data_IF_653567331452
#
_entry.id   IF_653567331452
#
_cell.length_a   1.000
_cell.length_b   1.000
_cell.length_c   1.000
_cell.angle_alpha   90.00
_cell.angle_beta   90.00
_cell.angle_gamma   90.00
#
_symmetry.space_group_name_H-M   'P 1'
#
loop_
_entity.id
_entity.type
_entity.pdbx_description
1 polymer ?
#
# COMPACT_ATOMS: atom_id res chain seq x y z
N UNK A 1 17.98 23.27 12.96
CA UNK A 1 17.68 22.54 11.00
C UNK A 1 17.73 21.00 11.41
N UNK A 2 16.77 20.37 11.17
CA UNK A 2 16.91 18.76 10.75
C UNK A 2 16.52 18.70 9.28
N UNK A 3 17.78 18.13 9.16
CA UNK A 3 18.23 17.63 7.34
C UNK A 3 17.49 16.98 6.81
N UNK A 4 15.95 17.42 6.49
CA UNK A 4 15.32 16.14 5.99
C UNK A 4 15.81 15.82 4.91
N UNK A 5 16.64 14.06 4.88
CA UNK A 5 16.70 13.46 3.84
C UNK A 5 15.65 13.06 3.20
N UNK A 6 15.64 13.71 1.84
CA UNK A 6 14.51 13.18 0.88
C UNK A 6 14.66 11.80 1.00
N UNK A 7 13.99 11.17 1.43
CA UNK A 7 13.86 9.40 0.85
C UNK A 7 13.33 9.86 -0.20
N UNK A 8 14.23 9.13 -1.49
CA UNK A 8 13.15 8.83 -2.51
C UNK A 8 12.54 7.53 -2.78
N UNK A 9 11.56 7.61 -2.92
CA UNK A 9 10.15 6.29 -2.98
C UNK A 9 10.62 5.87 -4.38
N UNK A 10 11.11 4.63 -4.75
CA UNK A 10 11.80 4.26 -5.79
C UNK A 10 10.51 2.82 -6.01
N UNK A 11 10.91 2.40 -7.29
CA UNK A 11 10.05 0.99 -7.92
C UNK A 11 9.83 0.08 -6.63
N UNK A 12 10.75 -0.25 -6.14
CA UNK A 12 11.08 -1.71 -4.95
C UNK A 12 10.48 -1.15 -3.58
N UNK A 13 10.44 0.27 -3.19
CA UNK A 13 9.71 0.80 -2.45
C UNK A 13 8.24 0.20 -2.63
N UNK A 14 7.97 0.41 -3.40
CA UNK A 14 6.14 0.62 -3.87
C UNK A 14 6.07 -1.07 -4.15
N UNK A 15 6.79 -1.67 -4.35
CA UNK A 15 6.61 -3.29 -4.57
C UNK A 15 6.27 -3.73 -3.27
N UNK A 16 7.37 -3.01 -2.21
CA UNK A 16 7.84 -3.81 -0.82
C UNK A 16 5.89 -3.40 0.02
N UNK A 17 5.72 -2.19 -0.39
CA UNK A 17 4.66 -1.62 -0.06
C UNK A 17 3.50 -2.18 -0.12
N UNK A 18 3.31 -2.57 -1.88
CA UNK A 18 2.37 -3.16 -1.98
C UNK A 18 1.73 -4.68 -1.37
N UNK A 19 3.27 -5.83 -1.90
CA UNK A 19 3.21 -6.30 -0.42
C UNK A 19 2.92 -6.55 0.86
N UNK A 20 3.27 -5.59 1.05
CA UNK A 20 2.65 -5.03 2.92
C UNK A 20 0.91 -4.75 3.04
N UNK A 21 0.56 -4.10 2.16
CA UNK A 21 -0.96 -3.69 1.98
C UNK A 21 -1.72 -5.16 1.99
N UNK A 22 -1.03 -5.88 0.83
CA UNK A 22 -1.70 -6.96 0.05
C UNK A 22 -1.41 -8.19 1.74
N UNK A 23 -0.63 -8.39 2.68
CA UNK A 23 -0.92 -9.21 3.87
C UNK A 23 -1.30 -8.90 4.57
N UNK A 24 -1.41 -7.36 4.92
CA UNK A 24 -2.18 -7.07 6.23
C UNK A 24 -3.67 -6.86 5.95
N UNK A 25 -3.93 -6.65 4.68
CA UNK A 25 -5.24 -6.86 3.88
C UNK A 25 -6.14 -8.12 4.46
N UNK A 26 -4.87 -9.03 3.44
CA UNK A 26 -5.59 -10.46 4.29
C UNK A 26 -5.51 -10.97 5.84
N UNK A 27 -4.65 -10.68 6.67
CA UNK A 27 -4.76 -10.34 7.97
C UNK A 27 -5.96 -10.04 8.53
N UNK A 28 -6.57 -8.82 8.40
CA UNK A 28 -7.71 -8.14 8.45
C UNK A 28 -8.83 -8.72 8.47
N UNK A 29 -9.09 -9.84 6.97
CA UNK A 29 -10.11 -10.15 6.54
C UNK A 29 -10.34 -11.23 6.96
N UNK A 30 -9.27 -12.13 7.75
CA UNK A 30 -8.88 -13.09 8.36
C UNK A 30 -9.62 -12.86 9.86
N UNK A 31 -9.56 -11.53 10.61
CA UNK A 31 -9.80 -10.80 12.08
C UNK A 31 -11.37 -10.88 11.57
N UNK A 32 -11.69 -10.04 10.69
CA UNK A 32 -13.33 -9.90 10.58
C UNK A 32 -13.61 -11.07 10.31
N UNK A 33 -13.78 -12.14 10.11
CA UNK A 33 -14.12 -13.34 9.80
C UNK A 33 -14.61 -14.03 11.13
N UNK A 34 -13.51 -14.02 12.16
CA UNK A 34 -14.10 -14.14 13.31
C UNK A 34 -14.40 -13.30 14.73
N UNK A 35 -14.79 -12.02 14.11
CA UNK A 35 -15.61 -11.54 14.68
C UNK A 35 -17.47 -11.72 14.69
N UNK A 36 -17.85 -11.33 15.67
CA UNK A 36 -19.30 -11.40 15.72
C UNK A 36 -19.64 -9.62 14.57
N UNK A 37 -20.48 -10.57 13.75
CA UNK A 37 -20.90 -9.20 13.00
C UNK A 37 -21.66 -7.84 13.75
N UNK A 38 -21.40 -6.73 13.67
CA UNK A 38 -21.94 -5.48 14.50
C UNK A 38 -21.49 -5.20 15.54
N UNK A 39 -20.24 -5.80 16.29
CA UNK A 39 -19.83 -5.33 17.20
C UNK A 39 -18.73 -4.00 17.23
N UNK A 40 -18.74 -3.12 17.67
CA UNK A 40 -17.86 -2.05 17.23
C UNK A 40 -16.27 -2.68 16.89
N UNK A 41 -15.30 -3.54 17.19
CA UNK A 41 -14.35 -4.12 16.64
C UNK A 41 -14.69 -4.59 15.47
N UNK A 42 -15.69 -5.25 14.94
CA UNK A 42 -15.89 -5.42 13.20
C UNK A 42 -16.20 -4.11 12.28
N UNK A 43 -16.73 -2.96 12.93
CA UNK A 43 -17.04 -1.88 12.21
C UNK A 43 -15.74 -1.15 12.38
N UNK A 44 -14.76 -1.34 13.09
CA UNK A 44 -13.37 -0.63 12.73
C UNK A 44 -12.81 -1.61 11.94
N UNK A 45 -12.72 -2.84 11.83
CA UNK A 45 -11.64 -3.66 11.04
C UNK A 45 -12.53 -3.74 9.16
N UNK A 46 -13.95 -3.47 9.68
CA UNK A 46 -14.29 -2.63 8.21
C UNK A 46 -13.61 -1.43 7.85
N UNK A 47 -13.13 -0.15 8.37
CA UNK A 47 -12.88 1.16 8.06
C UNK A 47 -11.04 0.77 7.52
N UNK A 48 -10.75 -0.47 8.91
CA UNK A 48 -9.00 -0.65 8.85
C UNK A 48 -8.90 -1.07 6.72
N UNK A 49 -9.79 -2.07 6.61
CA UNK A 49 -9.58 -2.88 5.07
C UNK A 49 -9.79 -2.04 4.32
N UNK A 50 -10.97 -0.97 4.60
CA UNK A 50 -11.50 -0.13 3.24
C UNK A 50 -9.95 1.27 3.08
N UNK A 51 -9.32 1.31 4.23
CA UNK A 51 -8.08 1.62 3.98
C UNK A 51 -7.02 1.52 3.53
N UNK A 52 -6.80 0.05 3.74
CA UNK A 52 -5.84 -0.43 3.62
C UNK A 52 -5.94 -0.65 1.96
N UNK A 53 -7.25 -0.83 1.17
CA UNK A 53 -7.51 -0.68 -0.04
C UNK A 53 -7.64 0.44 -1.13
N UNK A 54 -7.42 1.51 -0.31
CA UNK A 54 -7.08 3.05 -0.36
C UNK A 54 -5.64 2.91 -0.58
N UNK A 55 -4.74 2.92 0.65
CA UNK A 55 -3.52 2.51 0.22
C UNK A 55 -2.89 2.22 -0.59
N UNK A 56 -3.30 0.86 -1.02
CA UNK A 56 -2.85 -0.25 -1.71
C UNK A 56 -3.02 0.41 -3.41
N UNK A 57 -4.12 0.80 -3.39
CA UNK A 57 -4.56 1.74 -4.74
C UNK A 57 -3.33 2.86 -5.10
N UNK A 58 -3.41 3.60 -4.25
CA UNK A 58 -2.34 4.82 -4.31
C UNK A 58 -0.86 4.48 -4.39
N UNK A 59 -0.39 3.34 -4.02
CA UNK A 59 0.84 3.01 -3.78
C UNK A 59 0.79 2.48 -5.84
N UNK A 60 -0.45 1.49 -5.69
CA UNK A 60 -0.33 1.01 -6.98
C UNK A 60 0.40 1.80 -8.19
N UNK A 61 -1.02 2.85 -8.24
CA UNK A 61 -0.69 4.28 -9.47
C UNK A 61 1.05 4.81 -9.45
N UNK A 62 1.58 5.04 -7.48
CA UNK A 62 2.30 5.57 -7.58
C UNK A 62 3.81 4.57 -8.68
N UNK A 63 3.43 3.11 -7.94
CA UNK A 63 4.32 2.16 -9.08
C UNK A 63 4.40 2.03 -10.18
N UNK A 64 2.91 2.29 -10.97
CA UNK A 64 2.56 2.45 -12.23
C UNK A 64 3.55 3.03 -13.22
N UNK A 65 3.52 4.56 -12.23
CA UNK A 65 3.92 6.29 -13.02
C UNK A 65 5.71 5.62 -12.69
N UNK A 66 6.54 4.99 -11.56
CA UNK A 66 7.59 5.08 -11.49
C UNK A 66 8.38 4.02 -12.48
N UNK A 67 7.13 2.21 -12.70
CA UNK A 67 7.78 2.05 -13.49
C UNK A 67 7.55 2.69 -15.69
N UNK A 68 6.64 3.65 -15.44
CA UNK A 68 6.65 3.85 -17.24
C UNK A 68 8.25 5.14 -17.12
N UNK A 69 8.28 5.91 -16.29
CA UNK A 69 9.09 6.73 -16.21
C UNK A 69 10.44 6.31 -16.26
N UNK A 70 10.83 4.68 -15.48
CA UNK A 70 11.88 4.19 -16.30
C UNK A 70 12.18 3.88 -17.43
N UNK A 71 10.73 3.52 -17.98
CA UNK A 71 11.04 2.85 -19.69
C UNK A 71 10.89 4.24 -20.96
N UNK A 72 10.53 5.06 -20.25
CA UNK A 72 10.39 6.58 -21.01
C UNK A 72 12.36 6.99 -21.07
N UNK A 73 12.70 6.77 -19.98
CA UNK A 73 14.42 6.88 -19.85
C UNK A 73 15.28 6.91 -21.02
N UNK A 74 14.96 5.62 -21.39
CA UNK A 74 15.62 4.92 -22.82
C UNK A 74 16.92 3.91 -22.44
N UNK A 75 17.37 3.17 -23.23
CA UNK A 75 18.93 2.96 -22.65
C UNK A 75 19.61 4.05 -22.60
N UNK A 76 20.81 4.13 -22.37
CA UNK A 76 22.10 4.88 -22.55
C UNK A 76 22.13 4.57 -23.78
N UNK A 77 22.80 5.65 -24.68
CA UNK A 77 23.67 5.52 -25.75
C UNK A 77 25.27 5.01 -25.77
#
# INVERSE_FOLDING_TARGET
>A
MTRRTKRSFDEADAQRMLGACKAFQQDVRVWMSQMPLRTAAYVGLCALNQSLEIARCAVQGDCDELIRNNYDSGPPE
#
